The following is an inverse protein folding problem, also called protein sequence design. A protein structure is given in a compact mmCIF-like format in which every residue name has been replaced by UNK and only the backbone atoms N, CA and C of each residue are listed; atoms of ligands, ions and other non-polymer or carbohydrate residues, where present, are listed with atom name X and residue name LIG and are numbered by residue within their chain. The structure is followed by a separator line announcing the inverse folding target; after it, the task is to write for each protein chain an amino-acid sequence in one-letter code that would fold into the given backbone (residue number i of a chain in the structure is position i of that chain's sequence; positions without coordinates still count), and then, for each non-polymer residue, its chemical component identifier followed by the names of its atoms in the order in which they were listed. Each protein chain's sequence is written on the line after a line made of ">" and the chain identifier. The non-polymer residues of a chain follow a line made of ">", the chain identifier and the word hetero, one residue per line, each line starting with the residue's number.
data_IF_034906632859
#
_entry.id   IF_034906632859
#
_cell.length_a   1.000
_cell.length_b   1.000
_cell.length_c   1.000
_cell.angle_alpha   90.00
_cell.angle_beta   90.00
_cell.angle_gamma   90.00
#
_symmetry.space_group_name_H-M   'P 1'
#
loop_
_entity.id
_entity.type
_entity.pdbx_description
1 polymer ?
#
# COMPACT_ATOMS: atom_id res chain seq x y z
N UNK A 1 21.20 -9.81 10.00
CA UNK A 1 20.34 -8.79 10.17
C UNK A 1 20.16 -7.70 11.34
N UNK A 2 20.67 -7.72 12.57
CA UNK A 2 20.38 -6.66 13.74
C UNK A 2 20.89 -5.24 12.75
N UNK A 3 22.08 -5.32 12.26
CA UNK A 3 22.60 -3.69 11.21
C UNK A 3 21.29 -2.90 10.89
N UNK A 4 20.33 -3.76 10.09
CA UNK A 4 19.25 -3.06 9.16
C UNK A 4 17.86 -2.64 10.14
N UNK A 5 17.81 -3.09 11.24
CA UNK A 5 16.62 -2.95 12.69
C UNK A 5 17.37 -1.95 13.78
N UNK A 6 18.37 -1.40 13.57
CA UNK A 6 18.65 -0.62 14.42
C UNK A 6 18.28 0.91 14.19
N UNK A 7 17.60 1.68 15.27
CA UNK A 7 16.70 2.60 15.22
C UNK A 7 17.85 3.96 15.53
N UNK A 8 18.99 3.54 15.90
CA UNK A 8 19.71 4.94 16.38
C UNK A 8 20.77 5.23 14.96
N UNK A 9 20.68 6.21 14.78
CA UNK A 9 22.14 6.98 13.82
C UNK A 9 21.66 7.37 12.88
N UNK A 10 22.18 6.99 11.21
CA UNK A 10 21.87 8.06 10.11
C UNK A 10 21.60 6.95 9.15
N UNK A 11 21.28 6.82 7.79
CA UNK A 11 21.71 5.35 7.13
C UNK A 11 22.07 6.30 5.89
N UNK A 12 23.10 5.48 4.97
CA UNK A 12 23.86 5.06 3.55
C UNK A 12 22.40 5.48 2.58
N UNK A 13 22.41 5.84 1.35
CA UNK A 13 21.83 5.48 -0.04
C UNK A 13 21.22 3.85 -0.08
N UNK A 14 22.44 2.90 -0.25
CA UNK A 14 22.15 1.67 -0.21
C UNK A 14 21.12 0.73 1.22
N UNK A 15 21.40 1.49 2.60
CA UNK A 15 20.79 0.85 3.14
C UNK A 15 19.05 1.56 3.19
N UNK A 16 19.03 2.60 2.77
CA UNK A 16 17.91 3.33 2.08
C UNK A 16 17.16 2.48 0.92
N UNK A 17 17.41 2.45 0.23
CA UNK A 17 16.97 1.15 -0.89
C UNK A 17 16.81 -0.04 0.06
N UNK A 18 17.41 -0.57 0.47
CA UNK A 18 17.38 -1.86 1.05
C UNK A 18 15.82 -2.05 2.23
N UNK A 19 15.86 -1.05 2.42
CA UNK A 19 15.10 -0.73 3.63
C UNK A 19 13.72 -0.80 3.03
N UNK A 20 14.03 0.29 2.14
CA UNK A 20 12.56 0.30 1.03
C UNK A 20 11.74 -0.51 0.21
N UNK A 21 12.92 -1.53 -0.09
CA UNK A 21 12.57 -3.53 -0.60
C UNK A 21 12.11 -3.85 0.59
N UNK A 22 12.67 -3.69 1.86
CA UNK A 22 11.93 -4.30 2.94
C UNK A 22 10.29 -3.67 3.63
N UNK A 23 10.35 -2.21 3.20
CA UNK A 23 8.92 -1.88 3.05
C UNK A 23 7.46 -2.98 2.29
N UNK A 24 8.37 -3.47 1.16
CA UNK A 24 7.29 -4.07 0.31
C UNK A 24 6.81 -5.47 0.96
N UNK A 25 8.43 -5.94 1.85
CA UNK A 25 7.89 -7.35 2.46
C UNK A 25 6.99 -6.75 3.40
N UNK A 26 6.69 -6.15 4.53
CA UNK A 26 6.01 -5.39 5.36
C UNK A 26 4.44 -5.26 4.92
N UNK A 27 4.45 -5.64 3.76
CA UNK A 27 3.35 -5.02 3.23
C UNK A 27 2.56 -6.30 3.00
N UNK A 28 3.20 -7.64 2.92
CA UNK A 28 2.30 -8.67 2.33
C UNK A 28 1.07 -9.00 3.93
N UNK A 29 1.16 -8.84 5.23
CA UNK A 29 0.14 -9.37 5.98
C UNK A 29 -0.95 -8.53 5.51
N UNK A 30 -0.90 -6.90 5.08
CA UNK A 30 -1.46 -6.28 5.07
C UNK A 30 -2.56 -6.80 3.42
N UNK A 31 -1.35 -7.31 2.84
CA UNK A 31 -2.29 -7.74 0.98
C UNK A 31 -2.94 -9.10 1.02
N UNK A 32 -2.64 -10.25 2.48
CA UNK A 32 -2.71 -11.10 2.48
C UNK A 32 -4.85 -10.99 3.50
N UNK A 33 -4.23 -9.76 4.40
CA UNK A 33 -5.94 -10.16 4.50
C UNK A 33 -6.67 -8.86 3.58
N UNK A 34 -6.27 -8.56 2.48
CA UNK A 34 -7.05 -7.92 1.54
C UNK A 34 -7.52 -8.69 0.82
N UNK A 35 -7.06 -9.65 0.30
CA UNK A 35 -7.37 -11.17 -0.22
C UNK A 35 -8.69 -12.11 0.19
N UNK A 36 -8.24 -11.94 1.80
CA UNK A 36 -9.13 -12.81 2.64
C UNK A 36 -10.56 -11.92 2.47
N UNK A 37 -10.39 -10.39 2.95
CA UNK A 37 -11.97 -10.02 3.14
C UNK A 37 -12.23 -9.93 1.42
N UNK A 38 -11.56 -9.57 0.80
CA UNK A 38 -11.95 -9.85 -0.88
C UNK A 38 -12.71 -11.21 -1.53
N UNK A 39 -12.46 -12.66 -0.76
CA UNK A 39 -13.23 -13.58 -1.16
C UNK A 39 -14.53 -13.87 -0.45
N UNK A 40 -14.13 -13.11 1.04
CA UNK A 40 -15.70 -13.07 1.67
C UNK A 40 -16.96 -12.01 1.36
N UNK A 41 -16.38 -11.19 0.72
CA UNK A 41 -16.96 -10.42 0.23
C UNK A 41 -17.68 -10.54 -0.99
N UNK A 42 -16.49 -11.42 -1.57
CA UNK A 42 -17.02 -11.94 -2.99
C UNK A 42 -17.49 -12.98 -3.23
N UNK A 43 -18.35 -14.02 -2.10
CA UNK A 43 -18.93 -15.28 -1.87
C UNK A 43 -20.24 -14.35 -1.52
N UNK A 44 -20.17 -13.48 -0.57
CA UNK A 44 -21.49 -13.01 -0.55
C UNK A 44 -22.46 -12.23 -1.39
N UNK A 45 -21.52 -11.51 -2.12
CA UNK A 45 -22.29 -10.97 -3.29
C UNK A 45 -22.54 -12.01 -4.44
N UNK A 46 -21.90 -13.45 -4.80
CA UNK A 46 -22.29 -14.44 -5.55
C UNK A 46 -23.53 -14.91 -4.99
N UNK A 47 -23.48 -15.48 -3.97
CA UNK A 47 -24.85 -15.62 -3.16
C UNK A 47 -26.11 -14.44 -3.28
N UNK A 48 -26.03 -13.12 -3.19
CA UNK A 48 -26.80 -12.44 -3.72
C UNK A 48 -27.17 -12.24 -5.15
N UNK A 49 -25.83 -12.30 -5.23
CA UNK A 49 -26.47 -12.56 -7.46
C UNK A 49 -27.10 -13.98 -7.57
N UNK A 50 -27.66 -14.99 -6.75
CA UNK A 50 -28.36 -16.13 -7.14
C UNK A 50 -27.67 -17.26 -7.43
N UNK A 51 -26.16 -17.18 -7.41
CA UNK A 51 -25.10 -17.80 -7.99
C UNK A 51 -25.20 -18.88 -6.39
N UNK A 52 -25.33 -20.39 -7.28
CA UNK A 52 -25.53 -21.59 -5.89
C UNK A 52 -23.37 -21.80 -6.89
N UNK A 53 -22.78 -22.03 -5.67
CA UNK A 53 -21.63 -22.14 -5.81
C UNK A 53 -21.33 -23.67 -5.50
N UNK A 54 -22.31 -24.17 -5.07
CA UNK A 54 -22.27 -25.76 -4.99
C UNK A 54 -22.46 -26.45 -6.18
N UNK A 55 -23.37 -26.10 -7.27
CA UNK A 55 -23.79 -26.10 -8.29
C UNK A 55 -21.99 -25.96 -9.37
N UNK A 56 -21.44 -25.19 -9.03
CA UNK A 56 -19.98 -24.93 -9.80
C UNK A 56 -18.90 -25.83 -8.90
N UNK A 57 -19.17 -26.34 -7.92
CA UNK A 57 -18.49 -26.73 -7.70
C UNK A 57 -18.43 -28.53 -8.17
N UNK A 58 -19.39 -29.27 -7.97
CA UNK A 58 -19.94 -30.29 -8.30
C UNK A 58 -19.88 -30.43 -10.22
N UNK A 59 -19.96 -29.40 -10.77
CA UNK A 59 -20.37 -29.32 -12.28
C UNK A 59 -18.74 -29.27 -12.45
N UNK A 60 -17.83 -28.88 -12.00
CA UNK A 60 -16.09 -28.36 -12.54
C UNK A 60 -16.01 -27.70 -13.92
N UNK A 61 -16.86 -27.45 -14.06
CA UNK A 61 -16.98 -25.99 -15.69
C UNK A 61 -17.48 -24.83 -14.37
N UNK A 62 -16.22 -24.10 -15.39
CA UNK A 62 -16.26 -22.52 -14.79
C UNK A 62 -16.43 -21.65 -16.28
N UNK A 63 -17.71 -21.42 -16.58
CA UNK A 63 -18.11 -20.51 -17.44
C UNK A 63 -17.71 -18.98 -17.14
N UNK A 64 -16.38 -17.73 -17.34
CA UNK A 64 -16.47 -16.69 -16.65
C UNK A 64 -17.23 -15.81 -17.12
N UNK A 65 -17.88 -16.09 -18.62
CA UNK A 65 -18.55 -14.97 -19.05
C UNK A 65 -20.32 -15.23 -18.52
N UNK A 66 -20.48 -16.47 -18.63
CA UNK A 66 -21.70 -16.58 -17.83
C UNK A 66 -21.97 -16.39 -16.14
N UNK A 67 -20.66 -16.31 -15.70
CA UNK A 67 -20.90 -15.88 -14.18
C UNK A 67 -21.22 -14.59 -14.09
N UNK A 68 -19.89 -13.65 -15.08
CA UNK A 68 -20.05 -12.38 -15.76
C UNK A 68 -21.75 -11.61 -15.88
N UNK A 69 -21.97 -12.31 -16.74
CA UNK A 69 -23.82 -11.96 -17.03
C UNK A 69 -24.52 -12.35 -15.95
N UNK A 70 -24.61 -12.95 -14.95
CA UNK A 70 -25.39 -13.30 -14.18
C UNK A 70 -25.13 -12.58 -12.81
N UNK A 71 -23.88 -12.18 -12.48
CA UNK A 71 -23.35 -11.21 -11.45
C UNK A 71 -24.09 -9.64 -11.89
N UNK A 72 -24.02 -9.29 -13.42
CA UNK A 72 -24.40 -7.81 -13.95
C UNK A 72 -25.55 -7.67 -13.59
N UNK A 73 -26.42 -9.13 -14.17
CA UNK A 73 -28.03 -8.92 -14.12
C UNK A 73 -28.33 -9.02 -12.66
N UNK A 74 -27.70 -10.10 -11.32
CA UNK A 74 -28.28 -9.76 -10.27
C UNK A 74 -27.98 -8.82 -9.46
N UNK A 75 -26.96 -7.81 -9.73
CA UNK A 75 -26.44 -6.32 -9.20
C UNK A 75 -27.46 -5.29 -10.15
N UNK A 76 -28.20 -5.39 -10.81
CA UNK A 76 -28.64 -4.64 -11.66
C UNK A 76 -30.44 -3.73 -11.08
N UNK A 77 -31.03 -5.56 -10.52
CA UNK A 77 -31.93 -5.75 -9.61
C UNK A 77 -32.06 -5.28 -8.26
N UNK A 78 -30.61 -5.01 -7.27
CA UNK A 78 -30.58 -5.28 -6.31
C UNK A 78 -29.61 -3.76 -6.15
N UNK A 79 -29.04 -3.19 -6.64
CA UNK A 79 -27.76 -2.18 -6.34
C UNK A 79 -27.85 -1.79 -4.37
N UNK A 80 -28.97 -1.53 -3.80
CA UNK A 80 -28.72 -1.41 -2.68
C UNK A 80 -28.30 -2.52 -1.75
N UNK A 81 -28.83 -3.38 -1.88
CA UNK A 81 -28.20 -4.89 -1.24
C UNK A 81 -26.51 -5.11 -1.43
N UNK A 82 -25.89 -4.93 -2.64
CA UNK A 82 -24.60 -4.80 -2.93
C UNK A 82 -24.03 -3.72 -1.53
N UNK A 83 -24.67 -2.57 -1.85
CA UNK A 83 -24.13 -1.66 -1.11
C UNK A 83 -24.24 -2.05 0.24
N UNK A 84 -24.87 -2.60 1.28
CA UNK A 84 -25.54 -3.32 2.05
C UNK A 84 -24.32 -4.14 2.44
N UNK A 85 -24.05 -5.47 1.53
CA UNK A 85 -23.13 -6.27 1.46
C UNK A 85 -21.61 -5.43 2.06
N UNK A 86 -21.46 -4.49 1.13
CA UNK A 86 -20.18 -3.97 1.28
C UNK A 86 -19.81 -3.21 2.46
N UNK A 87 -21.33 -2.59 2.96
CA UNK A 87 -20.82 -1.55 4.47
C UNK A 87 -20.82 -2.91 5.38
N UNK A 88 -21.83 -3.89 5.55
CA UNK A 88 -21.67 -4.74 6.26
C UNK A 88 -20.27 -5.65 6.50
N UNK A 89 -20.22 -5.99 5.28
CA UNK A 89 -18.36 -6.55 5.26
C UNK A 89 -16.85 -5.84 6.12
N UNK A 90 -17.24 -4.45 6.37
CA UNK A 90 -16.08 -3.54 6.94
C UNK A 90 -17.04 -3.95 8.75
N UNK A 91 -16.87 -4.85 8.89
CA UNK A 91 -17.22 -5.51 10.88
C UNK A 91 -15.63 -4.82 11.41
N UNK A 92 -15.68 -4.25 12.76
CA UNK A 92 -14.84 -3.50 13.30
C UNK A 92 -13.43 -4.54 13.09
N UNK A 93 -13.72 -5.94 13.52
CA UNK A 93 -12.99 -6.86 13.66
C UNK A 93 -11.88 -6.59 12.04
N UNK A 94 -12.14 -6.56 10.78
CA UNK A 94 -11.87 -5.95 9.73
C UNK A 94 -11.01 -4.56 9.48
N UNK A 95 -12.01 -3.82 10.22
CA UNK A 95 -11.34 -1.90 10.14
C UNK A 95 -9.47 -2.22 10.93
N UNK A 96 -10.10 -2.84 12.46
CA UNK A 96 -8.93 -3.17 13.31
C UNK A 96 -7.69 -3.39 12.76
N UNK A 97 -8.15 -4.86 12.02
CA UNK A 97 -7.03 -5.76 11.33
C UNK A 97 -6.28 -5.32 10.52
N UNK A 98 -7.00 -4.04 9.10
CA UNK A 98 -6.39 -3.20 8.33
C UNK A 98 -5.12 -1.98 9.01
N UNK A 99 -5.93 -1.48 9.93
CA UNK A 99 -5.09 -0.69 10.51
C UNK A 99 -3.83 -1.06 11.20
N UNK A 100 -3.89 -2.14 11.98
CA UNK A 100 -2.45 -3.00 12.84
C UNK A 100 -1.75 -3.75 11.56
N UNK A 101 -2.23 -3.99 10.81
CA UNK A 101 -1.07 -4.42 9.95
C UNK A 101 -0.55 -3.29 8.82
N UNK A 102 -1.38 -2.03 8.86
CA UNK A 102 -0.55 -0.69 7.78
C UNK A 102 0.57 -0.30 9.54
N UNK A 103 0.23 -0.21 10.39
CA UNK A 103 1.04 0.64 11.27
C UNK A 103 2.48 -0.17 11.52
N UNK A 104 3.03 -1.03 11.20
CA UNK A 104 4.65 -0.91 10.82
C UNK A 104 4.64 -0.37 9.74
N UNK A 105 4.41 -0.47 8.95
CA UNK A 105 4.90 -0.10 7.37
C UNK A 105 4.88 1.79 7.46
N UNK A 106 3.96 2.09 7.89
CA UNK A 106 3.93 3.36 8.18
C UNK A 106 4.94 3.53 8.95
N UNK A 107 5.02 3.28 10.23
CA UNK A 107 6.31 3.46 11.36
C UNK A 107 7.48 3.53 10.71
N UNK A 108 7.85 2.15 10.05
CA UNK A 108 9.35 1.81 9.49
C UNK A 108 9.98 2.60 8.24
N UNK A 109 8.41 3.07 7.39
CA UNK A 109 9.03 4.10 5.85
C UNK A 109 9.33 5.23 6.71
N UNK A 110 8.19 5.78 7.41
CA UNK A 110 8.84 7.24 8.41
C UNK A 110 10.15 7.49 8.61
N UNK A 111 10.55 6.14 9.50
CA UNK A 111 11.48 6.42 10.36
C UNK A 111 12.82 5.87 9.64
N UNK A 112 12.71 5.03 7.87
CA UNK A 112 13.54 5.10 7.14
C UNK A 112 14.02 6.46 6.20
N UNK A 113 12.87 7.20 6.18
CA UNK A 113 12.97 8.30 5.25
C UNK A 113 13.56 9.65 6.09
N UNK A 114 12.96 9.78 7.60
CA UNK A 114 13.47 10.71 8.82
C UNK A 114 15.04 10.27 8.87
N UNK A 115 15.61 8.82 9.00
CA UNK A 115 16.94 8.74 8.83
C UNK A 115 18.31 8.75 7.87
N UNK A 116 17.52 8.76 6.56
CA UNK A 116 18.14 9.51 5.53
C UNK A 116 17.98 11.08 5.26
N UNK A 117 16.84 11.61 5.70
CA UNK A 117 16.75 12.73 5.87
C UNK A 117 18.02 13.34 6.83
N UNK A 118 17.98 13.10 7.63
CA UNK A 118 19.07 13.12 8.35
C UNK A 118 20.71 13.06 8.01
N UNK A 119 20.70 12.14 7.47
CA UNK A 119 21.52 11.84 7.19
C UNK A 119 22.46 13.04 6.37
N UNK A 120 21.74 13.45 5.37
CA UNK A 120 21.90 14.21 4.08
C UNK A 120 21.83 15.41 4.37
N UNK A 121 20.98 16.17 5.14
CA UNK A 121 20.62 17.78 6.16
C UNK A 121 20.97 17.51 7.35
N UNK A 122 21.36 17.13 7.78
CA UNK A 122 21.79 17.44 9.54
C UNK A 122 21.31 18.75 10.31
N UNK A 123 21.62 19.72 9.65
CA UNK A 123 21.27 21.16 10.17
C UNK A 123 19.75 21.47 9.72
N UNK A 124 18.48 20.96 8.90
CA UNK A 124 17.67 21.18 8.59
C UNK A 124 16.89 19.93 7.99
N UNK A 125 17.42 19.09 8.83
CA UNK A 125 16.49 17.62 8.57
C UNK A 125 15.26 17.23 9.26
N UNK A 126 14.24 17.70 9.91
CA UNK A 126 13.38 18.18 10.88
C UNK A 126 11.95 18.85 9.64
N UNK A 127 12.31 19.80 8.78
CA UNK A 127 12.04 20.81 7.78
C UNK A 127 12.07 20.21 6.45
N UNK A 128 13.28 19.66 6.35
CA UNK A 128 13.03 19.02 4.73
C UNK A 128 12.23 17.46 5.05
N UNK A 129 12.59 16.85 6.25
CA UNK A 129 11.94 15.91 6.38
C UNK A 129 10.23 15.87 6.16
N UNK A 130 9.78 16.85 7.14
CA UNK A 130 8.51 16.86 6.52
C UNK A 130 7.62 17.68 5.62
N UNK A 131 8.36 18.39 4.63
CA UNK A 131 8.43 19.06 3.55
C UNK A 131 8.35 17.62 2.50
N UNK A 132 9.02 16.46 2.81
CA UNK A 132 8.90 15.62 2.09
C UNK A 132 7.56 14.90 2.14
N UNK A 133 7.22 14.94 3.37
CA UNK A 133 5.85 14.12 3.83
C UNK A 133 4.82 14.43 2.93
N UNK A 134 4.55 15.96 3.67
CA UNK A 134 3.57 17.05 2.65
C UNK A 134 3.50 16.39 1.13
N UNK A 135 4.67 16.57 0.93
CA UNK A 135 5.09 16.58 -0.99
C UNK A 135 4.55 15.06 -1.32
N UNK A 136 5.28 13.82 -0.33
CA UNK A 136 4.63 12.52 -0.89
C UNK A 136 3.13 12.63 -0.82
N UNK A 137 2.32 13.29 0.43
CA UNK A 137 1.01 13.31 0.35
C UNK A 137 0.09 13.72 -0.40
N UNK A 138 0.67 14.73 -1.10
CA UNK A 138 0.47 15.54 -2.22
C UNK A 138 0.22 14.95 -3.60
N UNK A 139 1.12 14.26 -3.86
CA UNK A 139 1.71 13.47 -4.91
C UNK A 139 0.77 12.14 -4.81
N UNK A 140 0.25 11.28 -3.76
CA UNK A 140 -0.32 10.03 -3.60
C UNK A 140 -2.20 10.59 -4.32
N UNK A 141 -2.64 12.09 -3.08
CA UNK A 141 -3.72 12.51 -3.92
C UNK A 141 -3.45 12.73 -5.34
N UNK A 142 -2.95 12.93 -5.54
CA UNK A 142 -2.53 13.51 -7.80
C UNK A 142 -2.66 12.27 -8.19
N UNK A 143 -2.36 10.83 -7.45
CA UNK A 143 -2.43 9.98 -8.61
C UNK A 143 -3.48 9.32 -8.34
N UNK A 144 -4.04 9.43 -6.66
CA UNK A 144 -5.23 8.79 -6.58
C UNK A 144 -6.56 9.42 -7.05
N UNK A 145 -6.65 11.24 -7.33
CA UNK A 145 -7.40 11.59 -8.06
C UNK A 145 -7.52 11.67 -9.32
N UNK A 146 -6.16 11.37 -10.34
CA UNK A 146 -6.00 11.03 -11.50
C UNK A 146 -5.59 9.44 -11.88
N UNK A 147 -6.48 8.53 -11.34
CA UNK A 147 -6.12 7.21 -11.53
C UNK A 147 -6.02 6.33 -12.15
N UNK A 148 -4.52 6.03 -13.02
CA UNK A 148 -4.03 5.48 -14.20
C UNK A 148 -4.71 6.27 -15.61
N UNK A 149 -4.77 7.17 -15.20
CA UNK A 149 -5.36 8.33 -16.61
C UNK A 149 -4.55 9.90 -16.51
N UNK A 150 -4.40 10.57 -17.20
CA UNK A 150 -3.80 11.52 -17.93
C UNK A 150 -2.35 11.53 -17.75
N UNK A 151 -1.99 13.41 -17.84
CA UNK A 151 -0.83 13.59 -18.04
C UNK A 151 -0.23 13.69 -16.63
N UNK A 152 -1.45 14.28 -15.70
CA UNK A 152 -0.82 14.29 -14.25
C UNK A 152 -0.59 13.19 -13.33
N UNK A 153 -1.52 12.17 -13.83
CA UNK A 153 -0.61 10.74 -13.20
C UNK A 153 0.81 10.22 -13.42
N UNK A 154 0.87 10.90 -14.65
CA UNK A 154 2.29 10.19 -15.46
C UNK A 154 3.55 11.18 -14.07
N UNK A 155 3.14 12.26 -14.65
CA UNK A 155 4.02 13.74 -13.79
C UNK A 155 4.22 13.07 -12.23
N UNK A 156 3.27 13.11 -11.31
CA UNK A 156 3.12 12.57 -9.93
C UNK A 156 4.18 11.61 -10.20
N UNK A 157 3.61 10.41 -10.75
CA UNK A 157 4.69 9.05 -10.59
C UNK A 157 5.91 9.42 -10.97
N UNK A 158 6.08 10.09 -12.21
CA UNK A 158 7.62 10.15 -12.54
C UNK A 158 8.84 11.32 -11.42
N UNK A 159 7.87 12.33 -10.87
CA UNK A 159 8.62 13.06 -9.75
C UNK A 159 9.15 12.27 -8.63
N UNK A 160 8.25 11.23 -7.55
CA UNK A 160 8.25 10.76 -6.79
C UNK A 160 9.46 9.47 -7.37
N UNK A 161 9.66 9.27 -8.63
CA UNK A 161 10.83 8.30 -8.53
C UNK A 161 11.91 9.06 -8.79
N UNK A 162 12.05 10.35 -9.27
CA UNK A 162 13.04 11.23 -8.91
C UNK A 162 13.79 11.48 -7.58
N UNK A 163 12.66 11.68 -6.96
CA UNK A 163 12.63 12.04 -5.03
C UNK A 163 13.72 11.06 -4.42
N UNK A 164 13.03 9.98 -4.79
CA UNK A 164 13.34 8.66 -4.47
C UNK A 164 14.63 8.06 -4.90
N UNK A 165 15.17 8.11 -5.67
CA UNK A 165 16.53 8.29 -6.56
C UNK A 165 17.47 9.03 -6.02
N UNK A 166 17.39 10.31 -5.99
CA UNK A 166 18.14 11.56 -5.27
C UNK A 166 18.50 10.95 -4.14
N UNK A 167 17.08 10.55 -2.94
CA UNK A 167 17.83 9.91 -2.06
C UNK A 167 18.93 8.57 -1.82
N UNK A 168 18.56 7.87 -2.94
CA UNK A 168 19.23 6.89 -3.11
C UNK A 168 20.99 7.15 -3.17
N UNK A 169 21.04 8.17 -4.55
CA UNK A 169 22.35 8.31 -4.65
C UNK A 169 22.99 9.33 -4.06
N UNK A 170 22.47 10.19 -3.84
CA UNK A 170 22.90 11.61 -2.90
C UNK A 170 24.02 11.02 -2.02
N UNK A 171 25.29 11.63 -2.21
CA UNK A 171 26.29 11.14 -0.84
C UNK A 171 25.85 12.06 0.51
N UNK A 172 26.25 11.33 1.70
CA UNK A 172 25.57 12.19 3.06
C UNK A 172 26.94 12.71 3.14
N UNK A 173 28.10 12.19 3.03
CA UNK A 173 29.67 12.94 3.22
C UNK A 173 30.10 12.70 4.72
N UNK A 174 29.34 11.77 5.07
CA UNK A 174 29.46 10.85 6.62
C UNK A 174 29.91 9.54 5.91
N UNK A 175 30.79 8.88 7.06
CA UNK A 175 31.78 7.44 6.80
C UNK A 175 30.76 6.82 6.70
N UNK A 176 30.86 5.39 5.87
CA UNK A 176 30.24 4.88 6.87
C UNK A 176 30.24 3.72 7.91
N UNK A 177 31.06 4.09 8.80
CA UNK A 177 31.07 3.56 9.89
C UNK A 177 30.65 4.38 11.22
N UNK A 178 30.29 6.32 10.85
CA UNK A 178 29.54 7.25 11.27
C UNK A 178 28.06 7.21 11.42
N UNK A 179 27.75 6.20 10.05
CA UNK A 179 26.01 6.29 9.86
C UNK A 179 25.44 5.65 10.98
N UNK A 180 26.42 4.35 12.27
CA UNK A 180 25.78 3.80 13.30
C UNK A 180 26.50 3.96 14.07
N UNK A 181 25.86 5.17 15.12
CA UNK A 181 26.28 5.14 16.34
C UNK A 181 25.55 4.10 17.12
#
# INVERSE_FOLDING_TARGET
>A
MKKYFQFNGTINGTTFFLRNLFVAVLLIPCFILTLFFSVIVGMELMDSAGIDIQEIQESGTFDQKELEAQMEEGFKDNPEEILNIFKNAFTPFWIISFVVSIIPVVWFSLSTYFKRITGLFSKNNVYIFFGLVITDIILDYLIFKNFLSGPIFKISLFLSLIIFMILIIKDSGIGEEEHEG
#
